data_IF_842904398779
#
_entry.id   IF_842904398779
#
_cell.length_a   1.000
_cell.length_b   1.000
_cell.length_c   1.000
_cell.angle_alpha   90.00
_cell.angle_beta   90.00
_cell.angle_gamma   90.00
#
_symmetry.space_group_name_H-M   'P 1'
#
loop_
_entity.id
_entity.type
_entity.pdbx_description
1 polymer ?
#
# COMPACT_ATOMS: atom_id res chain seq x y z
N UNK A 1 -25.26 6.34 8.35
CA UNK A 1 -24.80 5.37 7.33
C UNK A 1 -24.73 3.82 7.74
N UNK A 2 -25.51 2.72 7.82
CA UNK A 2 -24.99 1.84 8.60
C UNK A 2 -24.07 0.72 7.81
N UNK A 3 -23.01 0.40 8.48
CA UNK A 3 -21.84 -0.56 7.79
C UNK A 3 -21.81 -1.91 8.78
N UNK A 4 -21.60 -3.04 8.12
CA UNK A 4 -21.27 -3.92 8.77
C UNK A 4 -20.37 -4.05 10.42
N UNK A 5 -20.39 -4.81 11.31
CA UNK A 5 -20.06 -4.93 12.25
C UNK A 5 -18.30 -5.38 11.63
N UNK A 6 -17.94 -6.16 11.07
CA UNK A 6 -16.72 -6.69 10.58
C UNK A 6 -15.95 -5.26 9.67
N UNK A 7 -16.51 -4.69 9.23
CA UNK A 7 -16.12 -3.48 8.39
C UNK A 7 -15.92 -2.21 9.51
N UNK A 8 -16.68 -2.26 10.66
CA UNK A 8 -16.34 -1.56 11.57
C UNK A 8 -15.45 -1.95 12.16
N UNK A 9 -15.06 -2.87 12.31
CA UNK A 9 -13.43 -3.68 13.15
C UNK A 9 -12.34 -3.58 13.16
N UNK A 10 -12.51 -2.92 11.58
CA UNK A 10 -11.09 -2.58 10.61
C UNK A 10 -10.76 -1.68 10.41
N UNK A 11 -12.43 -1.18 10.48
CA UNK A 11 -12.03 0.90 10.50
C UNK A 11 -11.63 1.62 11.61
N UNK A 12 -12.11 1.29 12.61
CA UNK A 12 -12.10 1.92 14.04
C UNK A 12 -10.26 1.61 14.77
N UNK A 13 -10.18 0.50 14.74
CA UNK A 13 -8.44 0.34 15.04
C UNK A 13 -7.29 1.40 13.48
N UNK A 14 -8.03 1.24 13.01
CA UNK A 14 -7.03 1.58 11.82
C UNK A 14 -7.05 3.04 12.39
N UNK A 15 -8.50 4.14 12.25
CA UNK A 15 -8.60 4.99 12.91
C UNK A 15 -7.84 5.46 14.16
N UNK A 16 -8.20 4.77 14.84
CA UNK A 16 -7.23 5.44 16.32
C UNK A 16 -5.98 5.24 16.35
N UNK A 17 -5.64 4.16 15.56
CA UNK A 17 -3.98 3.92 16.31
C UNK A 17 -3.03 3.03 15.16
N UNK A 18 -3.88 3.45 13.73
CA UNK A 18 -3.29 3.18 12.39
C UNK A 18 -3.35 1.69 12.42
N UNK A 19 -3.75 0.69 13.30
CA UNK A 19 -3.37 -0.83 13.44
C UNK A 19 -4.73 -1.52 12.54
N UNK A 20 -3.94 -1.63 11.68
CA UNK A 20 -4.62 -3.33 11.10
C UNK A 20 -3.79 -5.17 11.39
N UNK A 21 -4.38 -5.78 10.98
CA UNK A 21 -4.17 -7.07 11.69
C UNK A 21 -4.40 -8.05 10.12
N UNK A 22 -3.42 -9.06 9.94
CA UNK A 22 -4.19 -9.92 8.84
C UNK A 22 -5.22 -11.26 10.17
N UNK A 23 -6.21 -11.40 9.55
CA UNK A 23 -7.01 -12.91 9.56
C UNK A 23 -7.12 -13.73 8.70
N UNK A 24 -6.80 -15.02 9.42
CA UNK A 24 -6.34 -16.55 8.18
C UNK A 24 -7.62 -16.30 7.27
N UNK A 25 -7.01 -16.71 5.74
CA UNK A 25 -7.92 -16.53 4.78
C UNK A 25 -8.44 -15.67 4.12
N UNK A 26 -8.77 -14.14 4.74
CA UNK A 26 -8.77 -13.08 3.92
C UNK A 26 -7.47 -13.02 2.86
N UNK A 27 -8.40 -12.48 2.06
CA UNK A 27 -8.19 -12.15 0.71
C UNK A 27 -6.91 -10.85 0.45
N UNK A 28 -7.78 -9.68 1.19
CA UNK A 28 -6.82 -8.74 1.24
C UNK A 28 -5.76 -8.79 2.39
N UNK A 29 -4.90 -8.16 2.11
CA UNK A 29 -3.26 -7.95 3.41
C UNK A 29 -3.76 -7.31 3.54
N UNK A 30 -2.61 -7.26 4.82
CA UNK A 30 -2.28 -5.58 5.67
C UNK A 30 -2.12 -4.59 4.53
N UNK A 31 -1.21 -4.17 3.84
CA UNK A 31 -1.32 -3.36 2.77
C UNK A 31 -2.72 -3.07 2.29
N UNK A 32 -3.51 -3.66 1.71
CA UNK A 32 -4.36 -3.45 0.85
C UNK A 32 -5.92 -2.40 2.03
N UNK A 33 -5.48 -2.73 3.06
CA UNK A 33 -6.14 -1.94 4.31
C UNK A 33 -5.71 -0.85 4.32
N UNK A 34 -4.55 -0.60 4.48
CA UNK A 34 -3.76 0.52 4.77
C UNK A 34 -3.85 1.81 3.23
N UNK A 35 -3.83 0.86 1.96
CA UNK A 35 -3.60 1.65 1.16
C UNK A 35 -5.28 2.42 0.87
N UNK A 36 -6.25 1.54 1.00
CA UNK A 36 -8.03 1.87 0.53
C UNK A 36 -8.19 2.70 1.55
N UNK A 37 -8.20 2.70 2.87
CA UNK A 37 -8.30 3.54 4.30
C UNK A 37 -7.78 4.78 4.17
N UNK A 38 -6.67 4.50 3.67
CA UNK A 38 -5.59 6.07 3.83
C UNK A 38 -6.22 7.36 2.42
N UNK A 39 -6.57 5.91 1.09
CA UNK A 39 -7.13 6.66 0.00
C UNK A 39 -8.65 7.17 0.36
N UNK A 40 -8.96 6.79 0.72
CA UNK A 40 -10.62 7.23 1.49
C UNK A 40 -11.28 7.81 2.31
N UNK A 41 -9.52 8.59 2.72
CA UNK A 41 -9.55 9.46 3.90
C UNK A 41 -9.85 9.39 5.09
N UNK A 42 -9.63 8.11 5.30
CA UNK A 42 -9.64 7.61 6.88
C UNK A 42 -8.05 7.83 7.15
N UNK A 43 -7.93 9.13 8.22
CA UNK A 43 -6.73 9.20 8.77
C UNK A 43 -6.64 8.92 10.16
N UNK A 44 -5.32 8.09 10.26
CA UNK A 44 -5.46 7.58 12.01
C UNK A 44 -5.03 8.79 12.43
N UNK A 45 -5.69 9.20 14.10
CA UNK A 45 -5.14 9.92 14.74
C UNK A 45 -3.87 10.04 15.83
N UNK A 46 -3.53 8.56 15.57
CA UNK A 46 -2.43 8.10 16.44
C UNK A 46 -1.32 7.13 15.43
N UNK A 47 -0.04 6.99 15.95
CA UNK A 47 0.52 6.24 15.12
C UNK A 47 1.60 5.09 16.24
N UNK A 48 2.46 4.02 15.66
CA UNK A 48 2.84 3.29 16.91
C UNK A 48 4.17 4.17 17.27
N UNK A 49 4.01 4.13 18.61
CA UNK A 49 5.38 4.82 19.38
C UNK A 49 7.13 5.05 18.89
N UNK A 50 6.86 3.55 18.52
CA UNK A 50 8.29 2.77 17.82
C UNK A 50 9.11 3.83 17.01
N UNK A 51 7.66 4.53 16.18
CA UNK A 51 8.46 5.86 15.20
C UNK A 51 8.69 6.84 16.04
N UNK A 52 8.89 7.33 17.22
CA UNK A 52 9.21 8.39 17.32
C UNK A 52 10.41 8.07 17.98
N UNK A 53 11.20 7.24 18.00
CA UNK A 53 12.39 6.68 17.97
C UNK A 53 13.54 7.35 17.54
N UNK A 54 12.95 7.41 16.22
CA UNK A 54 13.85 8.06 14.99
C UNK A 54 13.85 9.80 15.23
N UNK A 55 14.91 10.47 14.77
CA UNK A 55 14.99 11.15 15.07
C UNK A 55 14.74 11.93 13.13
N UNK A 56 13.98 13.16 13.03
CA UNK A 56 13.71 13.68 11.94
C UNK A 56 14.65 13.64 10.69
N UNK A 57 15.68 13.70 10.75
CA UNK A 57 17.06 13.72 9.86
C UNK A 57 17.19 12.13 9.75
N UNK A 58 16.57 11.08 10.49
CA UNK A 58 17.05 9.76 10.41
C UNK A 58 15.58 9.39 9.17
N UNK A 59 14.43 9.58 9.37
CA UNK A 59 13.40 9.41 9.15
C UNK A 59 12.88 10.04 7.85
N UNK A 60 13.62 11.23 7.60
CA UNK A 60 13.38 11.73 6.26
C UNK A 60 14.48 10.86 5.44
N UNK A 61 16.15 10.60 5.71
CA UNK A 61 17.03 10.00 5.35
C UNK A 61 15.96 8.54 4.93
N UNK A 62 15.78 8.18 5.73
CA UNK A 62 14.48 6.24 5.50
C UNK A 62 13.59 6.23 4.32
N UNK A 63 12.77 7.65 4.47
CA UNK A 63 11.44 7.63 3.46
C UNK A 63 12.34 8.12 2.07
N UNK A 64 13.55 9.01 2.48
CA UNK A 64 14.42 9.19 1.23
C UNK A 64 15.00 8.09 0.32
N UNK A 65 15.54 6.97 1.43
CA UNK A 65 16.38 5.60 0.49
C UNK A 65 14.99 4.54 0.23
N UNK A 66 14.02 4.64 0.58
CA UNK A 66 12.67 4.00 0.22
C UNK A 66 12.08 4.66 -1.43
N UNK A 67 12.05 5.77 -1.09
CA UNK A 67 11.49 6.55 -2.29
C UNK A 67 12.78 6.20 -3.76
N UNK A 68 13.85 6.52 -3.28
CA UNK A 68 14.86 5.96 -4.18
C UNK A 68 15.29 4.84 -5.31
N UNK A 69 14.89 3.60 -4.33
CA UNK A 69 14.80 2.33 -4.19
C UNK A 69 13.81 2.37 -4.91
N UNK A 70 12.57 2.42 -4.86
CA UNK A 70 11.30 2.07 -5.94
C UNK A 70 11.45 2.75 -7.31
N UNK A 71 12.17 4.38 -7.30
CA UNK A 71 12.35 4.96 -8.72
C UNK A 71 13.42 4.53 -9.25
N UNK A 72 14.40 4.03 -8.98
CA UNK A 72 16.04 3.10 -9.36
C UNK A 72 15.16 1.61 -10.10
N UNK A 73 13.98 0.88 -9.40
CA UNK A 73 13.78 -0.03 -9.90
C UNK A 73 12.94 -0.05 -11.03
N UNK A 74 11.67 1.28 -10.88
CA UNK A 74 10.87 1.62 -11.79
C UNK A 74 11.29 2.22 -13.27
N UNK A 75 12.62 2.70 -12.82
CA UNK A 75 13.77 2.87 -14.13
C UNK A 75 13.96 2.13 -14.91
N UNK A 76 14.22 0.89 -14.59
CA UNK A 76 14.57 -0.55 -15.29
C UNK A 76 13.89 -1.48 -15.89
N UNK A 77 12.58 -1.04 -15.86
CA UNK A 77 11.40 -2.01 -16.21
C UNK A 77 10.82 -0.92 -17.36
N UNK A 78 10.69 -2.05 -18.06
CA UNK A 78 10.19 -1.58 -20.10
C UNK A 78 9.00 -1.19 -19.50
N UNK A 79 8.69 -0.62 -20.81
CA UNK A 79 7.34 -0.28 -20.62
C UNK A 79 6.35 -1.48 -20.74
N UNK A 80 5.23 -1.31 -20.67
CA UNK A 80 4.58 -2.55 -20.18
C UNK A 80 4.03 -3.28 -21.91
N UNK A 81 3.68 -2.67 -22.77
CA UNK A 81 3.38 -3.20 -24.10
C UNK A 81 4.80 -3.32 -25.09
N UNK A 82 5.97 -3.12 -24.88
CA UNK A 82 7.42 -3.65 -24.60
C UNK A 82 7.71 -5.09 -24.05
N UNK A 83 7.47 -4.89 -22.82
CA UNK A 83 7.25 -6.30 -22.00
C UNK A 83 6.71 -7.56 -22.81
N UNK A 84 5.06 -7.06 -22.91
CA UNK A 84 4.33 -8.22 -24.04
C UNK A 84 4.83 -8.93 -24.97
N UNK A 85 5.42 -8.08 -25.99
CA UNK A 85 5.59 -8.42 -27.34
C UNK A 85 7.49 -9.41 -27.38
N UNK A 86 7.63 -9.27 -25.87
CA UNK A 86 8.72 -9.86 -25.69
C UNK A 86 8.78 -11.27 -24.99
N UNK A 87 7.75 -11.17 -24.27
CA UNK A 87 7.36 -12.02 -23.42
C UNK A 87 5.99 -12.75 -23.91
N UNK A 88 4.80 -12.62 -24.34
CA UNK A 88 3.76 -13.34 -24.57
C UNK A 88 3.13 -12.37 -25.71
N UNK A 89 3.24 -12.24 -26.69
CA UNK A 89 2.59 -11.78 -27.80
C UNK A 89 1.03 -12.12 -28.28
N UNK A 90 0.16 -11.44 -28.18
CA UNK A 90 -1.00 -11.85 -28.52
C UNK A 90 -1.46 -11.90 -30.11
N UNK A 91 -2.18 -12.01 -30.15
CA UNK A 91 -2.76 -12.11 -31.50
C UNK A 91 -3.62 -11.18 -31.67
N UNK A 92 -3.30 -10.56 -32.59
CA UNK A 92 -4.83 -9.33 -32.92
C UNK A 92 -6.32 -10.04 -33.44
N UNK A 93 -7.48 -9.46 -33.14
CA UNK A 93 -8.31 -10.23 -33.28
C UNK A 93 -8.75 -10.38 -34.56
N UNK A 94 -9.44 -11.36 -35.33
CA UNK A 94 -9.08 -11.79 -36.83
C UNK A 94 -11.10 -10.65 -36.84
N UNK A 95 -10.84 -9.62 -38.23
CA UNK A 95 -12.11 -9.28 -38.18
C UNK A 95 -13.14 -10.35 -38.48
#
# INVERSE_FOLDING_TARGET
MQITASLRDRIEPFRETASVFHVPLELFAENSWIEVLLGQGIMPKRHHPAADVMSDAELVRFLGDLRANVDNTVRQMPAHMDYLRGYCPGQPPTR
#
